data_IF_903970489990
#
_entry.id   IF_903970489990
#
_cell.length_a   1.000
_cell.length_b   1.000
_cell.length_c   1.000
_cell.angle_alpha   90.00
_cell.angle_beta   90.00
_cell.angle_gamma   90.00
#
_symmetry.space_group_name_H-M   'P 1'
#
loop_
_entity.id
_entity.type
_entity.pdbx_description
1 polymer ?
#
# COMPACT_ATOMS: atom_id res chain seq x y z
N UNK A 1 17.74 61.19 -24.50
CA UNK A 1 16.12 60.49 -23.85
C UNK A 1 16.46 59.27 -23.98
N UNK A 2 17.07 58.51 -23.10
CA UNK A 2 17.18 56.46 -23.46
C UNK A 2 16.35 56.24 -22.19
N UNK A 3 14.90 55.75 -22.76
CA UNK A 3 14.18 54.84 -21.37
C UNK A 3 14.65 53.78 -20.83
N UNK A 4 14.85 53.10 -20.02
CA UNK A 4 15.68 51.85 -19.65
C UNK A 4 14.25 51.28 -19.34
N UNK A 5 14.19 50.26 -19.98
CA UNK A 5 12.75 49.30 -19.60
C UNK A 5 12.99 48.07 -19.09
N UNK A 6 13.02 48.60 -17.57
CA UNK A 6 13.10 47.12 -16.42
C UNK A 6 12.34 46.31 -16.74
N UNK A 7 12.83 45.07 -17.58
CA UNK A 7 11.86 43.74 -17.57
C UNK A 7 11.75 42.99 -16.14
N UNK A 8 11.19 43.26 -15.07
CA UNK A 8 10.98 42.55 -14.28
C UNK A 8 10.69 40.53 -14.58
N UNK A 9 11.41 39.68 -14.69
CA UNK A 9 10.92 38.69 -14.61
C UNK A 9 10.92 38.00 -13.14
N UNK A 10 9.02 37.97 -13.36
CA UNK A 10 8.96 37.37 -12.09
C UNK A 10 9.00 36.09 -11.83
N UNK A 11 10.09 35.02 -11.30
CA UNK A 11 9.97 33.64 -11.48
C UNK A 11 8.92 33.27 -10.18
N UNK A 12 7.75 32.60 -11.17
CA UNK A 12 7.12 32.08 -10.18
C UNK A 12 7.64 30.27 -10.10
N UNK A 13 7.81 30.16 -8.74
CA UNK A 13 8.32 28.84 -8.31
C UNK A 13 7.04 28.08 -8.21
N UNK A 14 6.57 27.19 -8.88
CA UNK A 14 5.85 26.83 -9.35
C UNK A 14 6.02 25.34 -7.95
N UNK A 15 5.50 25.17 -6.93
CA UNK A 15 5.91 24.46 -5.98
C UNK A 15 4.56 23.24 -6.49
N UNK A 16 5.32 22.07 -7.58
CA UNK A 16 4.31 21.20 -7.70
C UNK A 16 4.41 20.25 -6.44
N UNK A 17 3.24 20.58 -5.99
CA UNK A 17 2.39 19.46 -4.74
C UNK A 17 2.04 18.28 -5.66
N UNK A 18 3.03 17.03 -5.19
CA UNK A 18 2.92 15.59 -5.85
C UNK A 18 1.85 14.89 -5.12
N UNK A 19 0.61 15.42 -5.65
CA UNK A 19 -0.83 14.49 -5.12
C UNK A 19 -0.28 12.62 -4.78
N UNK A 20 0.53 12.56 -4.80
CA UNK A 20 1.01 11.09 -4.46
C UNK A 20 0.26 10.91 -3.17
N UNK A 21 0.18 11.62 -1.91
CA UNK A 21 0.15 10.80 -0.91
C UNK A 21 -1.56 11.17 -0.65
N UNK A 22 -2.30 11.66 -1.65
CA UNK A 22 -3.66 11.35 -1.60
C UNK A 22 -4.47 10.72 -2.67
N UNK A 23 -3.80 9.78 -3.27
CA UNK A 23 -4.50 8.59 -4.40
C UNK A 23 -5.45 8.26 -2.98
N UNK A 24 -6.07 7.67 -3.84
CA UNK A 24 -7.71 6.62 -3.49
C UNK A 24 -6.82 4.80 -3.48
N UNK A 25 -7.09 4.45 -2.34
CA UNK A 25 -6.27 2.88 -2.60
C UNK A 25 -6.87 2.35 -3.95
N UNK A 26 -6.34 1.47 -4.39
CA UNK A 26 -6.55 0.31 -5.93
C UNK A 26 -7.87 -0.46 -5.27
N UNK A 27 -8.13 -0.86 -6.14
CA UNK A 27 -9.28 -2.19 -5.41
C UNK A 27 -8.79 -3.42 -5.58
N UNK A 28 -7.30 -3.45 -5.26
CA UNK A 28 -6.73 -4.75 -5.13
C UNK A 28 -6.28 -4.39 -3.56
N UNK A 29 -6.22 -2.79 -3.02
CA UNK A 29 -5.53 -2.51 -1.92
C UNK A 29 -6.36 -3.00 -0.73
N UNK A 30 -7.73 -2.38 -1.19
CA UNK A 30 -9.27 -2.59 -0.57
C UNK A 30 -9.32 -3.91 0.00
N UNK A 31 -9.58 -4.40 -1.48
CA UNK A 31 -9.45 -6.04 -1.27
C UNK A 31 -8.45 -6.81 0.00
N UNK A 32 -7.18 -6.36 -0.46
CA UNK A 32 -6.25 -6.99 0.74
C UNK A 32 -6.75 -7.03 2.05
N UNK A 33 -6.68 -5.13 2.32
CA UNK A 33 -7.29 -4.40 3.30
C UNK A 33 -7.97 -5.17 4.19
N UNK A 34 -9.00 -5.72 3.43
CA UNK A 34 -10.50 -6.61 3.96
C UNK A 34 -10.37 -8.01 4.35
N UNK A 35 -9.54 -8.50 4.04
CA UNK A 35 -9.16 -9.64 3.87
C UNK A 35 -8.08 -9.94 5.31
N UNK A 36 -7.46 -9.13 5.36
CA UNK A 36 -6.32 -8.51 6.80
C UNK A 36 -7.12 -8.45 7.56
N UNK A 37 -7.90 -7.67 7.73
CA UNK A 37 -8.98 -6.92 8.80
C UNK A 37 -9.81 -8.00 9.75
N UNK A 38 -9.58 -9.12 9.02
CA UNK A 38 -10.35 -10.30 9.43
C UNK A 38 -9.61 -11.80 9.44
N UNK A 39 -8.46 -11.31 9.04
CA UNK A 39 -7.89 -12.25 9.56
C UNK A 39 -7.34 -13.19 10.28
N UNK A 40 -7.43 -14.50 10.54
CA UNK A 40 -7.46 -14.90 11.80
C UNK A 40 -6.65 -16.36 11.57
N UNK A 41 -5.24 -16.30 11.83
CA UNK A 41 -4.15 -17.01 12.13
C UNK A 41 -3.52 -17.05 10.37
N UNK A 42 -4.62 -17.54 8.75
CA UNK A 42 -4.22 -17.32 8.10
C UNK A 42 -5.40 -17.38 7.13
N UNK A 43 -5.16 -16.91 5.85
CA UNK A 43 -6.12 -16.87 5.05
C UNK A 43 -6.79 -18.09 4.50
N UNK A 44 -7.97 -18.43 4.85
CA UNK A 44 -8.95 -19.56 4.26
C UNK A 44 -8.53 -19.21 2.36
N UNK A 45 -9.41 -20.60 1.58
CA UNK A 45 -9.14 -21.21 0.46
C UNK A 45 -9.86 -20.11 -0.69
N UNK A 46 -10.85 -19.49 -0.42
CA UNK A 46 -11.58 -18.44 -1.11
C UNK A 46 -10.83 -17.27 -0.98
N UNK A 47 -10.13 -16.90 0.52
CA UNK A 47 -9.47 -15.70 0.06
C UNK A 47 -7.95 -15.67 -0.42
N UNK A 48 -7.19 -17.13 -0.78
CA UNK A 48 -6.24 -17.68 -1.25
C UNK A 48 -6.45 -17.20 -2.86
N UNK A 49 -7.06 -17.76 -3.23
CA UNK A 49 -8.00 -17.93 -4.59
C UNK A 49 -8.18 -16.31 -4.55
N UNK A 50 -8.83 -15.64 -4.53
CA UNK A 50 -9.05 -13.79 -4.47
C UNK A 50 -6.90 -13.23 -4.78
N UNK A 51 -6.61 -13.65 -3.93
CA UNK A 51 -5.05 -13.14 -3.43
C UNK A 51 -4.35 -13.71 -5.00
N UNK A 52 -4.39 -14.94 -5.19
CA UNK A 52 -4.13 -15.67 -6.16
C UNK A 52 -4.21 -15.13 -7.33
N UNK A 53 -5.37 -14.50 -7.84
CA UNK A 53 -6.05 -13.80 -8.92
C UNK A 53 -5.21 -12.55 -8.67
N UNK A 54 -5.03 -11.57 -7.84
CA UNK A 54 -3.89 -10.40 -7.68
C UNK A 54 -2.48 -10.59 -8.78
N UNK A 55 -1.88 -11.88 -7.37
CA UNK A 55 -0.93 -12.29 -8.16
C UNK A 55 -0.20 -12.43 -9.45
N UNK A 56 -1.17 -12.93 -10.25
CA UNK A 56 -1.60 -13.13 -11.24
C UNK A 56 -1.93 -11.74 -12.60
N UNK A 57 -2.89 -11.43 -11.78
CA UNK A 57 -3.18 -10.10 -12.53
C UNK A 57 -2.02 -9.14 -13.69
N UNK A 58 -2.42 -8.64 -14.28
CA UNK A 58 -1.58 -8.00 -15.25
C UNK A 58 -1.50 -6.42 -14.76
N UNK A 59 -2.24 -6.13 -14.18
CA UNK A 59 -2.81 -4.55 -14.13
C UNK A 59 -2.42 -4.23 -12.45
N UNK A 60 -2.28 -5.47 -11.52
CA UNK A 60 -1.51 -5.04 -10.02
C UNK A 60 -0.49 -5.06 -10.28
N UNK A 61 0.23 -3.84 -9.23
CA UNK A 61 1.55 -3.30 -9.75
C UNK A 61 2.31 -4.35 -8.81
N UNK A 62 3.73 -4.12 -8.93
CA UNK A 62 5.04 -5.46 -8.36
C UNK A 62 4.33 -5.11 -6.84
N UNK A 63 4.12 -3.45 -6.29
CA UNK A 63 3.84 -4.29 -4.54
C UNK A 63 2.78 -4.66 -4.32
N UNK A 64 1.49 -4.90 -4.89
CA UNK A 64 0.29 -5.58 -4.41
C UNK A 64 0.29 -6.75 -4.86
N UNK A 65 1.34 -6.87 -5.94
CA UNK A 65 1.58 -8.55 -6.35
C UNK A 65 2.27 -9.42 -4.38
N UNK A 66 3.51 -8.32 -4.63
CA UNK A 66 4.18 -8.56 -2.76
C UNK A 66 3.59 -8.99 -2.13
N UNK A 67 2.72 -7.85 -1.61
CA UNK A 67 1.64 -7.97 -0.81
C UNK A 67 0.76 -9.32 -0.64
N UNK A 68 0.17 -9.71 -1.78
CA UNK A 68 -0.79 -11.05 -1.69
C UNK A 68 -0.17 -12.03 -1.88
N UNK A 69 1.55 -12.13 -2.06
CA UNK A 69 1.63 -13.25 -2.34
C UNK A 69 2.19 -13.57 -0.47
N UNK A 70 2.58 -12.15 -0.04
CA UNK A 70 3.09 -12.56 1.07
C UNK A 70 1.55 -12.59 2.03
N UNK A 71 0.71 -12.53 2.19
CA UNK A 71 -0.74 -13.08 2.83
C UNK A 71 -1.24 -14.34 2.66
N UNK A 72 -0.61 -14.97 1.00
CA UNK A 72 -0.87 -16.36 0.76
C UNK A 72 -0.05 -16.96 1.71
N UNK A 73 1.43 -16.78 1.79
CA UNK A 73 2.09 -17.16 2.69
C UNK A 73 2.24 -17.25 3.98
N UNK A 74 1.09 -16.42 4.29
CA UNK A 74 1.32 -15.90 5.79
C UNK A 74 0.72 -17.43 6.84
N UNK A 75 1.20 -17.77 7.80
CA UNK A 75 0.83 -18.53 8.54
C UNK A 75 1.00 -18.40 10.57
N UNK A 76 -0.04 -18.06 10.84
CA UNK A 76 0.39 -17.06 12.48
C UNK A 76 1.07 -15.69 12.03
N UNK A 77 2.46 -16.04 11.60
CA UNK A 77 3.18 -14.98 11.50
C UNK A 77 3.43 -14.43 10.11
N UNK A 78 4.18 -13.37 9.36
CA UNK A 78 4.82 -13.53 7.87
C UNK A 78 5.40 -14.29 7.68
N UNK A 79 5.55 -14.82 6.67
CA UNK A 79 6.99 -16.00 6.73
C UNK A 79 8.67 -15.32 6.32
N UNK A 80 9.13 -15.48 6.69
CA UNK A 80 10.60 -15.20 7.25
C UNK A 80 11.66 -14.68 5.58
N UNK A 81 10.69 -14.89 4.97
CA UNK A 81 11.01 -14.97 3.49
C UNK A 81 10.58 -14.02 2.64
N UNK A 82 9.48 -13.34 3.06
CA UNK A 82 8.91 -12.19 2.57
C UNK A 82 8.76 -11.42 3.26
N UNK A 83 9.77 -11.03 5.05
CA UNK A 83 9.40 -10.21 5.73
C UNK A 83 10.46 -8.52 4.85
N UNK A 84 11.75 -9.32 4.70
CA UNK A 84 12.98 -8.46 3.98
C UNK A 84 11.76 -7.68 2.38
N UNK A 85 11.03 -8.09 2.03
CA UNK A 85 10.49 -7.51 0.81
C UNK A 85 9.29 -6.52 1.37
N UNK A 86 8.66 -6.93 2.68
CA UNK A 86 7.42 -5.86 3.13
C UNK A 86 7.99 -4.96 3.47
N UNK A 87 9.46 -5.33 4.39
CA UNK A 87 10.42 -3.93 4.51
C UNK A 87 10.65 -2.90 3.59
N UNK A 88 11.33 -3.22 2.97
CA UNK A 88 11.36 -2.57 1.18
C UNK A 88 10.40 -2.17 0.92
N UNK A 89 9.15 -2.63 0.62
CA UNK A 89 7.88 -1.52 0.40
C UNK A 89 7.68 -0.36 1.57
N UNK A 90 7.51 -0.91 2.78
CA UNK A 90 7.19 -0.10 3.64
C UNK A 90 8.00 1.48 4.01
N UNK A 91 9.64 0.89 3.25
CA UNK A 91 10.92 1.96 2.84
C UNK A 91 10.79 2.93 1.67
N UNK A 92 10.01 2.45 0.91
CA UNK A 92 9.84 2.60 -1.07
C UNK A 92 9.18 4.42 -0.85
N UNK A 93 9.57 5.17 -1.01
CA UNK A 93 9.10 6.45 -1.15
C UNK A 93 8.27 7.19 -2.48
N UNK A 94 8.14 5.35 -3.09
CA UNK A 94 7.17 5.84 -4.53
C UNK A 94 5.99 4.78 -4.17
N UNK A 95 5.86 4.47 -3.11
CA UNK A 95 4.89 3.49 -2.70
C UNK A 95 3.75 4.10 -1.94
N UNK A 96 2.49 3.63 -2.48
CA UNK A 96 1.43 4.18 -2.22
C UNK A 96 1.04 3.90 -0.57
N UNK A 97 0.60 4.92 0.51
CA UNK A 97 0.14 4.95 1.99
C UNK A 97 -0.67 3.62 2.13
N UNK A 98 -1.52 3.39 1.43
CA UNK A 98 -2.13 2.22 1.78
C UNK A 98 -1.09 0.88 1.26
N UNK A 99 -0.61 0.78 0.65
CA UNK A 99 0.32 -0.40 0.15
C UNK A 99 1.00 -0.30 1.12
N UNK A 100 1.93 0.93 2.12
CA UNK A 100 2.85 0.95 3.27
C UNK A 100 2.52 0.28 3.88
N UNK A 101 1.00 0.55 4.72
CA UNK A 101 0.20 0.37 5.88
C UNK A 101 -0.11 -1.20 5.81
N UNK A 102 -0.57 -1.91 4.49
CA UNK A 102 -0.72 -3.48 3.79
C UNK A 102 0.76 -3.94 4.27
N UNK A 103 1.57 -3.81 3.89
CA UNK A 103 3.35 -4.18 4.23
C UNK A 103 3.50 -4.27 5.44
N UNK A 104 3.40 -2.95 6.24
CA UNK A 104 3.82 -2.84 7.91
C UNK A 104 3.00 -4.14 8.46
N UNK A 105 1.47 -3.79 8.22
CA UNK A 105 0.98 -4.48 9.51
C UNK A 105 0.82 -6.25 8.97
N UNK A 106 1.57 -6.80 7.65
CA UNK A 106 1.72 -8.26 7.52
C UNK A 106 3.10 -8.40 8.33
N UNK A 107 4.01 -7.55 8.07
CA UNK A 107 5.78 -8.17 8.80
C UNK A 107 5.31 -7.83 10.40
N UNK A 108 4.79 -7.24 10.86
CA UNK A 108 4.30 -7.41 12.59
C UNK A 108 3.39 -8.48 13.18
N UNK A 109 2.57 -8.73 12.00
CA UNK A 109 1.30 -9.86 12.51
C UNK A 109 1.73 -10.92 12.75
N UNK A 110 1.13 -10.63 14.19
CA UNK A 110 1.50 -12.28 15.00
C UNK A 110 -0.34 -12.61 15.49
N UNK A 111 -0.80 -13.47 14.75
CA UNK A 111 -1.60 -14.80 14.41
C UNK A 111 -2.90 -13.22 13.69
N UNK A 112 -3.32 -12.03 14.64
CA UNK A 112 -4.02 -11.25 14.42
C UNK A 112 -3.86 -9.86 13.97
N UNK A 113 -4.59 -8.77 13.30
CA UNK A 113 -3.97 -7.40 13.16
C UNK A 113 -4.37 -6.98 14.66
N UNK A 114 -3.75 -6.47 15.19
CA UNK A 114 -3.82 -5.81 16.53
C UNK A 114 -5.09 -4.50 16.11
N UNK A 115 -6.20 -4.17 16.91
CA UNK A 115 -7.02 -3.54 17.52
C UNK A 115 -6.91 -1.94 16.69
N UNK A 116 -5.97 -1.13 16.77
CA UNK A 116 -5.57 -0.19 16.04
C UNK A 116 -5.36 -0.21 14.27
N UNK A 117 -4.67 -1.31 14.20
CA UNK A 117 -4.52 -2.12 12.97
C UNK A 117 -5.78 -2.33 12.19
N UNK A 118 -6.34 -3.22 12.65
CA UNK A 118 -7.81 -3.60 12.39
C UNK A 118 -8.75 -2.59 11.58
N UNK A 119 -8.63 -1.43 12.89
CA UNK A 119 -9.45 0.04 12.65
C UNK A 119 -8.94 0.46 11.37
N UNK A 120 -7.50 0.88 10.63
CA UNK A 120 -7.17 1.27 10.04
C UNK A 120 -7.12 0.54 8.68
N UNK A 121 -7.17 -1.04 8.45
CA UNK A 121 -7.46 -1.62 7.48
C UNK A 121 -8.47 -1.30 7.16
N UNK A 122 -9.70 -1.40 8.51
CA UNK A 122 -11.16 -1.50 8.20
C UNK A 122 -11.23 -0.06 7.32
N UNK A 123 -10.64 1.09 7.47
CA UNK A 123 -11.07 2.24 6.55
C UNK A 123 -10.31 2.47 5.43
N UNK A 124 -9.11 1.45 5.39
CA UNK A 124 -8.86 1.22 4.10
C UNK A 124 -9.50 0.36 2.86
N UNK A 125 -9.99 -0.56 3.47
CA UNK A 125 -10.66 -1.61 2.62
C UNK A 125 -12.47 -0.37 2.44
N UNK A 126 -12.53 0.44 3.16
CA UNK A 126 -13.73 1.29 3.02
C UNK A 126 -13.78 2.43 2.09
N UNK A 127 -12.10 2.74 1.58
CA UNK A 127 -12.21 4.00 1.00
C UNK A 127 -12.52 4.14 -0.38
N UNK A 128 -12.68 5.10 -1.12
CA UNK A 128 -13.39 4.90 -1.97
C UNK A 128 -12.61 6.43 -3.07
#
# INVERSE_FOLDING_TARGET
MRALISFAIALTLATSFTAAAMQAPSANVRTMAGILAKLNHFPNDAEKATLGGIVKSDTATAHEKTIAQALINTMHTANAADKPKLEAVVKDSAAPQGVKTLAGVIASLNHTASAPEKAELTKLAAAN
#
